data_IF_795058538128
#
_entry.id   IF_795058538128
#
_cell.length_a   1.000
_cell.length_b   1.000
_cell.length_c   1.000
_cell.angle_alpha   90.00
_cell.angle_beta   90.00
_cell.angle_gamma   90.00
#
_symmetry.space_group_name_H-M   'P 1'
#
loop_
_entity.id
_entity.type
_entity.pdbx_description
1 polymer ?
#
# COMPACT_ATOMS: atom_id res chain seq x y z
N UNK A 1 -17.23 15.38 -7.23
CA UNK A 1 -18.45 15.98 -6.23
C UNK A 1 -18.62 17.21 -6.11
N UNK A 2 -20.01 17.35 -6.20
CA UNK A 2 -20.32 19.15 -6.28
C UNK A 2 -20.10 20.11 -5.41
N UNK A 3 -19.71 19.13 -4.25
CA UNK A 3 -18.31 20.25 -2.99
C UNK A 3 -17.02 20.62 -3.21
N UNK A 4 -16.63 19.71 -4.31
CA UNK A 4 -14.94 20.00 -4.63
C UNK A 4 -14.84 21.17 -5.82
N UNK A 5 -16.01 21.55 -6.33
CA UNK A 5 -16.55 22.26 -7.20
C UNK A 5 -17.03 24.06 -6.60
N UNK A 6 -17.31 23.55 -5.21
CA UNK A 6 -17.22 24.69 -4.94
C UNK A 6 -16.67 25.27 -3.32
N UNK A 7 -15.80 24.43 -3.63
CA UNK A 7 -14.49 25.04 -2.67
C UNK A 7 -13.23 25.41 -3.60
N UNK A 8 -13.37 24.99 -5.00
CA UNK A 8 -12.24 25.72 -5.85
C UNK A 8 -13.01 27.21 -6.15
N UNK A 9 -14.73 27.65 -5.84
CA UNK A 9 -14.67 28.75 -6.27
C UNK A 9 -14.75 29.81 -4.96
N UNK A 10 -14.39 29.29 -4.05
CA UNK A 10 -14.34 29.99 -2.44
C UNK A 10 -12.99 30.71 -2.60
N UNK A 11 -13.01 32.20 -2.43
CA UNK A 11 -11.41 33.07 -2.02
C UNK A 11 -10.27 31.46 -1.09
N UNK A 12 -8.84 31.58 -1.77
CA UNK A 12 -8.04 31.23 -0.63
C UNK A 12 -7.87 31.95 0.37
N UNK A 13 -8.44 30.76 1.62
CA UNK A 13 -8.29 30.77 2.89
C UNK A 13 -8.10 29.77 3.83
N UNK A 14 -7.39 29.91 5.30
CA UNK A 14 -7.38 28.82 5.70
C UNK A 14 -8.55 27.97 6.05
N UNK A 15 -9.77 28.16 5.80
CA UNK A 15 -11.27 27.43 6.18
C UNK A 15 -11.02 26.62 5.40
N UNK A 16 -10.82 26.97 3.76
CA UNK A 16 -10.96 26.31 2.41
C UNK A 16 -9.79 25.18 2.32
N UNK A 17 -8.50 25.37 2.67
CA UNK A 17 -7.35 24.28 3.01
C UNK A 17 -8.16 23.64 4.18
N UNK A 18 -8.50 23.57 4.92
CA UNK A 18 -8.90 23.17 5.96
C UNK A 18 -10.27 22.15 5.82
N UNK A 19 -11.55 22.42 5.25
CA UNK A 19 -12.28 21.59 4.75
C UNK A 19 -11.74 20.95 3.26
N UNK A 20 -11.40 21.64 2.62
CA UNK A 20 -10.47 20.54 1.38
C UNK A 20 -9.73 19.64 1.71
N UNK A 21 -9.00 19.32 3.15
CA UNK A 21 -8.59 18.13 3.78
C UNK A 21 -9.39 17.45 4.54
N UNK A 22 -10.43 18.08 5.26
CA UNK A 22 -11.66 17.04 5.77
C UNK A 22 -12.47 17.00 4.70
N UNK A 23 -12.93 17.28 3.74
CA UNK A 23 -13.54 16.42 2.09
C UNK A 23 -12.44 14.90 2.01
N UNK A 24 -11.04 15.07 1.40
CA UNK A 24 -9.97 14.14 1.49
C UNK A 24 -10.73 12.92 1.77
N UNK A 25 -9.92 13.54 3.60
CA UNK A 25 -10.68 12.53 4.55
C UNK A 25 -11.64 11.65 4.28
N UNK A 26 -12.41 11.88 4.39
CA UNK A 26 -14.28 11.69 4.15
C UNK A 26 -13.86 11.01 2.84
N UNK A 27 -13.46 11.18 1.82
CA UNK A 27 -13.33 10.38 0.37
C UNK A 27 -12.35 9.44 0.60
N UNK A 28 -11.23 9.26 1.27
CA UNK A 28 -10.36 8.18 1.73
C UNK A 28 -11.10 6.90 2.53
N UNK A 29 -11.94 7.29 3.37
CA UNK A 29 -12.46 7.18 4.61
C UNK A 29 -13.40 5.71 3.70
N UNK A 30 -14.41 6.68 2.88
CA UNK A 30 -15.49 6.00 2.44
C UNK A 30 -14.79 5.00 1.04
N UNK A 31 -13.83 5.40 0.08
CA UNK A 31 -12.81 4.15 -0.50
C UNK A 31 -12.43 3.26 -0.14
N UNK A 32 -12.06 3.38 1.44
CA UNK A 32 -11.04 2.23 1.94
C UNK A 32 -12.45 1.31 2.76
N UNK A 33 -13.53 1.75 2.78
CA UNK A 33 -14.52 0.98 3.39
C UNK A 33 -15.05 0.09 2.31
N UNK A 34 -16.00 1.08 1.54
CA UNK A 34 -15.88 0.29 0.17
C UNK A 34 -15.08 -0.88 -0.46
N UNK A 35 -13.98 -0.21 -0.58
CA UNK A 35 -13.07 -1.19 -0.94
C UNK A 35 -12.93 -2.50 0.02
N UNK A 36 -12.94 -2.22 1.34
CA UNK A 36 -13.11 -3.57 1.99
C UNK A 36 -14.31 -4.76 1.75
N UNK A 37 -15.16 -3.85 1.81
CA UNK A 37 -16.47 -4.57 1.90
C UNK A 37 -16.95 -5.26 0.04
N UNK A 38 -15.54 -4.47 -0.92
CA UNK A 38 -16.03 -5.38 -2.42
C UNK A 38 -15.05 -6.50 -2.65
N UNK A 39 -13.68 -6.39 -1.63
CA UNK A 39 -12.80 -7.65 -1.71
C UNK A 39 -13.79 -8.99 -1.83
N UNK A 40 -14.81 -8.98 -0.96
CA UNK A 40 -15.14 -10.40 -1.50
C UNK A 40 -16.78 -10.25 -2.47
N UNK A 41 -16.60 -9.45 -3.23
CA UNK A 41 -17.61 -9.39 -3.90
C UNK A 41 -17.22 -9.45 -5.57
N UNK A 42 -15.76 -9.22 -5.82
CA UNK A 42 -15.59 -9.04 -6.97
C UNK A 42 -15.25 -11.18 -7.63
N UNK A 43 -16.02 -10.85 -8.80
CA UNK A 43 -15.57 -12.16 -9.83
C UNK A 43 -14.00 -11.89 -10.67
N UNK A 44 -13.62 -11.44 -10.29
CA UNK A 44 -12.47 -11.42 -10.98
C UNK A 44 -10.98 -12.54 -11.00
N UNK A 45 -11.33 -12.71 -12.46
CA UNK A 45 -10.17 -13.80 -12.38
C UNK A 45 -8.79 -13.76 -12.40
N UNK A 46 -8.42 -15.08 -12.34
CA UNK A 46 -6.72 -14.78 -12.08
C UNK A 46 -6.29 -14.94 -13.68
N UNK A 47 -5.14 -13.97 -13.59
CA UNK A 47 -4.42 -13.63 -15.05
C UNK A 47 -2.94 -13.65 -14.76
N UNK A 48 -2.09 -14.05 -15.77
CA UNK A 48 -0.92 -13.74 -15.84
C UNK A 48 -0.50 -12.73 -16.10
N UNK A 49 0.57 -12.18 -14.79
CA UNK A 49 0.46 -10.74 -14.89
C UNK A 49 2.16 -10.52 -15.00
N UNK A 50 2.54 -9.47 -15.61
CA UNK A 50 4.06 -8.74 -15.05
C UNK A 50 4.78 -8.13 -13.91
N UNK A 51 5.00 -8.85 -13.07
CA UNK A 51 5.06 -8.15 -11.52
C UNK A 51 5.69 -6.99 -11.53
N UNK A 52 7.22 -6.90 -12.15
CA UNK A 52 7.79 -5.85 -12.42
C UNK A 52 7.37 -4.58 -13.17
N UNK A 53 6.03 -4.49 -14.16
CA UNK A 53 5.84 -3.69 -15.02
C UNK A 53 4.23 -3.28 -14.04
N UNK A 54 3.71 -3.88 -13.33
CA UNK A 54 2.74 -3.54 -12.28
C UNK A 54 3.20 -2.64 -11.04
N UNK A 55 4.46 -3.01 -10.27
CA UNK A 55 4.80 -2.15 -9.34
C UNK A 55 5.43 -0.97 -9.80
N UNK A 56 6.09 -0.83 -11.33
CA UNK A 56 7.05 -0.10 -11.84
C UNK A 56 5.62 1.34 -12.09
N UNK A 57 4.71 1.13 -12.63
CA UNK A 57 3.37 1.42 -13.15
C UNK A 57 2.87 2.28 -11.75
N UNK A 58 3.01 1.52 -10.52
CA UNK A 58 2.53 2.30 -8.99
C UNK A 58 3.73 3.07 -8.32
N UNK A 59 4.87 2.89 -8.58
CA UNK A 59 6.09 3.66 -8.59
C UNK A 59 6.15 5.37 -8.85
N UNK A 60 5.87 4.89 -10.21
CA UNK A 60 5.68 6.10 -10.97
C UNK A 60 5.00 7.51 -10.61
N UNK A 61 3.46 6.49 -9.56
CA UNK A 61 2.91 7.66 -9.02
C UNK A 61 3.15 8.45 -8.33
N UNK A 62 4.10 8.05 -7.13
CA UNK A 62 4.71 8.66 -6.29
C UNK A 62 5.97 9.44 -6.61
N UNK A 63 6.29 10.36 -5.99
CA UNK A 63 7.14 11.24 -5.46
C UNK A 63 8.45 10.61 -4.57
N UNK A 64 8.35 10.09 -3.67
CA UNK A 64 9.22 9.80 -2.89
C UNK A 64 9.32 8.25 -2.67
N UNK A 65 8.70 7.47 -4.19
CA UNK A 65 9.52 6.22 -4.35
C UNK A 65 10.51 5.93 -5.19
N UNK A 66 11.62 5.09 -4.84
CA UNK A 66 12.49 4.23 -5.75
C UNK A 66 12.89 2.81 -5.92
N UNK A 67 13.62 2.59 -6.79
CA UNK A 67 14.19 1.35 -6.91
C UNK A 67 15.46 1.48 -6.68
N UNK A 68 15.89 0.20 -5.99
CA UNK A 68 17.32 -0.01 -5.45
C UNK A 68 18.15 -0.62 -6.90
N UNK A 69 19.07 -0.26 -7.14
CA UNK A 69 20.09 -0.43 -8.23
C UNK A 69 19.98 -1.85 -8.82
N UNK A 70 20.10 -2.65 -8.02
CA UNK A 70 20.47 -3.95 -8.02
C UNK A 70 19.14 -4.73 -8.43
N UNK A 71 18.27 -4.33 -8.81
CA UNK A 71 16.80 -5.20 -8.78
C UNK A 71 16.15 -5.47 -10.11
N UNK A 72 16.65 -5.00 -11.08
CA UNK A 72 16.02 -5.18 -12.45
C UNK A 72 16.01 -7.07 -12.71
N UNK A 73 15.15 -7.43 -12.00
CA UNK A 73 14.82 -8.88 -12.12
C UNK A 73 13.92 -9.07 -13.52
N UNK A 74 13.76 -9.56 -14.82
CA UNK A 74 12.53 -9.75 -15.75
C UNK A 74 12.09 -10.85 -15.86
N UNK A 75 10.72 -10.91 -15.97
CA UNK A 75 10.03 -12.70 -16.30
C UNK A 75 9.73 -12.72 -15.09
N UNK A 76 9.37 -11.70 -14.13
CA UNK A 76 8.37 -11.96 -12.51
C UNK A 76 6.85 -11.98 -12.89
N UNK A 77 6.38 -13.10 -13.73
CA UNK A 77 5.45 -13.40 -14.02
C UNK A 77 4.20 -13.89 -12.76
N UNK A 78 3.32 -13.42 -12.05
CA UNK A 78 2.48 -14.17 -11.41
C UNK A 78 1.23 -14.41 -11.53
N UNK A 79 0.17 -15.60 -10.96
CA UNK A 79 -1.13 -15.60 -11.42
C UNK A 79 -2.01 -15.07 -10.51
N UNK A 80 -2.64 -13.72 -10.75
CA UNK A 80 -3.62 -13.54 -9.48
C UNK A 80 -4.95 -12.28 -10.29
N UNK A 81 -5.42 -11.83 -9.25
CA UNK A 81 -6.02 -10.98 -10.13
C UNK A 81 -5.77 -9.45 -9.85
N UNK A 82 -5.67 -8.88 -11.54
CA UNK A 82 -4.55 -7.78 -11.66
C UNK A 82 -5.42 -6.85 -10.50
N UNK A 83 -6.74 -6.38 -10.68
CA UNK A 83 -7.15 -4.74 -9.85
C UNK A 83 -6.84 -5.31 -8.16
N UNK A 84 -7.18 -6.53 -8.04
CA UNK A 84 -6.58 -6.81 -6.52
C UNK A 84 -5.36 -6.42 -6.37
N UNK A 85 -4.56 -7.26 -7.20
CA UNK A 85 -2.76 -7.42 -7.00
C UNK A 85 -2.36 -5.82 -6.43
N UNK A 86 -3.11 -5.25 -8.12
CA UNK A 86 -2.39 -3.74 -8.37
C UNK A 86 -2.80 -2.69 -6.92
N UNK A 87 -4.18 -2.91 -6.55
CA UNK A 87 -4.50 -2.41 -4.74
C UNK A 87 -3.86 -2.86 -3.55
N UNK A 88 -3.24 -4.35 -3.50
CA UNK A 88 -2.21 -5.06 -2.86
C UNK A 88 -1.15 -4.02 -2.75
N UNK A 89 -0.23 -3.98 -3.99
CA UNK A 89 0.77 -3.18 -4.16
C UNK A 89 1.10 -1.89 -3.54
N UNK A 90 -0.26 -1.03 -4.31
CA UNK A 90 -0.68 0.64 -3.61
C UNK A 90 -0.48 0.55 -2.23
N UNK A 91 -1.28 -0.58 -1.80
CA UNK A 91 -1.83 0.12 -0.30
C UNK A 91 0.01 0.02 0.34
N UNK A 92 0.44 -1.31 0.08
CA UNK A 92 2.03 -1.73 0.82
C UNK A 92 2.94 -0.29 0.67
N UNK A 93 3.32 0.27 -0.86
CA UNK A 93 4.01 1.44 -1.07
C UNK A 93 3.66 2.91 -0.61
N UNK A 94 2.05 2.84 -0.29
CA UNK A 94 1.24 4.39 0.15
C UNK A 94 1.68 4.20 1.61
N UNK A 95 1.59 2.91 2.17
CA UNK A 95 1.53 3.16 3.84
C UNK A 95 3.23 3.30 4.11
N UNK A 96 4.31 2.94 2.92
CA UNK A 96 5.56 3.30 3.09
C UNK A 96 5.86 4.33 3.16
N UNK A 97 5.34 5.09 1.96
CA UNK A 97 5.32 6.69 2.01
C UNK A 97 5.00 7.52 3.10
N UNK A 98 3.82 6.88 3.40
CA UNK A 98 2.76 7.68 4.34
C UNK A 98 3.70 7.78 5.97
N UNK A 99 4.25 6.41 6.30
CA UNK A 99 4.64 6.21 7.70
C UNK A 99 5.69 6.57 7.61
N UNK A 100 7.03 6.09 6.29
CA UNK A 100 8.18 6.10 6.60
C UNK A 100 9.12 6.94 5.82
N UNK A 101 8.23 8.25 5.09
CA UNK A 101 8.73 9.63 4.13
C UNK A 101 9.33 8.85 2.87
N UNK A 102 10.03 7.44 2.60
CA UNK A 102 10.25 7.16 1.33
C UNK A 102 10.46 6.12 1.31
N UNK A 103 10.22 5.39 0.14
CA UNK A 103 10.33 4.08 -0.09
C UNK A 103 10.96 3.48 -0.90
N UNK A 104 12.11 2.49 -0.64
CA UNK A 104 12.64 2.42 -1.41
C UNK A 104 12.81 0.43 -1.68
N UNK A 105 12.41 0.13 -3.11
CA UNK A 105 11.64 -0.76 -3.77
C UNK A 105 13.03 -1.55 -4.32
N UNK A 106 12.69 -3.15 -4.25
CA UNK A 106 13.16 -4.21 -4.79
C UNK A 106 12.37 -5.31 -5.02
N UNK A 107 12.66 -5.86 -6.75
CA UNK A 107 12.21 -6.85 -6.95
C UNK A 107 13.08 -8.13 -7.55
N UNK A 108 12.96 -9.17 -6.51
CA UNK A 108 13.67 -10.21 -7.17
C UNK A 108 12.75 -11.71 -7.18
N UNK A 109 13.76 -12.80 -8.46
CA UNK A 109 13.17 -14.13 -7.87
C UNK A 109 13.80 -14.76 -7.03
N UNK A 110 13.27 -14.89 -6.06
CA UNK A 110 13.73 -16.17 -5.19
C UNK A 110 13.19 -17.48 -5.46
N UNK A 111 14.04 -18.77 -6.35
CA UNK A 111 13.29 -19.43 -6.65
C UNK A 111 12.28 -19.68 -7.12
N UNK A 112 11.06 -20.43 -6.71
CA UNK A 112 10.01 -20.35 -7.96
C UNK A 112 9.06 -19.03 -7.17
N UNK A 113 9.52 -18.29 -6.25
CA UNK A 113 8.51 -16.81 -5.42
C UNK A 113 9.11 -15.72 -6.13
N UNK A 114 8.27 -14.82 -6.30
CA UNK A 114 8.81 -13.47 -6.58
C UNK A 114 8.23 -13.03 -5.02
N UNK A 115 9.35 -12.07 -4.75
CA UNK A 115 9.69 -11.41 -3.88
C UNK A 115 10.59 -9.81 -3.95
N UNK A 116 8.59 -9.07 -3.75
CA UNK A 116 9.34 -7.78 -3.60
C UNK A 116 9.16 -7.62 -1.94
N UNK A 117 10.52 -6.32 -2.13
CA UNK A 117 10.65 -5.63 -0.81
C UNK A 117 10.53 -4.72 -0.82
N UNK A 118 9.96 -3.65 0.33
CA UNK A 118 9.66 -2.14 0.23
C UNK A 118 10.55 -2.18 2.01
N UNK A 119 11.67 -1.24 1.42
CA UNK A 119 11.99 -0.35 3.13
C UNK A 119 12.01 0.93 2.51
N UNK A 120 11.31 1.25 3.76
CA UNK A 120 11.06 2.71 4.26
C UNK A 120 12.08 3.60 5.59
N UNK A 121 11.66 4.59 5.66
CA UNK A 121 13.03 5.30 6.46
C UNK A 121 12.05 5.56 7.51
N UNK A 122 11.03 5.04 7.95
CA UNK A 122 10.45 5.56 9.71
C UNK A 122 10.97 5.37 10.43
N UNK A 123 9.95 5.02 11.55
CA UNK A 123 10.47 4.62 13.28
C UNK A 123 10.28 3.23 13.29
N UNK A 124 10.04 2.85 12.29
CA UNK A 124 9.69 1.14 12.28
C UNK A 124 8.70 1.20 13.24
N UNK A 125 7.77 -0.19 13.75
CA UNK A 125 6.92 -0.78 14.25
C UNK A 125 7.66 -1.29 15.91
N UNK A 126 7.32 -1.14 16.71
CA UNK A 126 7.49 -1.79 18.15
C UNK A 126 7.55 -3.38 17.90
N UNK A 127 8.13 -4.09 18.11
CA UNK A 127 8.26 -5.54 17.72
C UNK A 127 6.91 -6.17 18.61
N UNK A 128 6.15 -6.11 19.28
CA UNK A 128 4.95 -6.48 20.13
C UNK A 128 3.97 -6.20 19.64
N UNK A 129 3.64 -5.36 18.15
CA UNK A 129 2.57 -4.89 17.57
C UNK A 129 3.09 -5.49 16.23
N UNK A 130 3.79 -5.70 15.63
CA UNK A 130 4.15 -5.63 14.92
C UNK A 130 3.19 -7.35 14.06
N UNK A 131 2.86 -8.21 14.64
CA UNK A 131 1.23 -9.24 14.14
C UNK A 131 0.21 -8.46 14.34
N UNK A 132 -0.26 -7.27 15.31
CA UNK A 132 -1.34 -6.53 15.39
C UNK A 132 -1.50 -5.53 14.58
N UNK A 133 -0.69 -4.83 13.49
CA UNK A 133 -0.97 -4.40 12.19
C UNK A 133 -1.68 -4.40 11.46
N UNK A 134 -1.80 -5.84 11.58
CA UNK A 134 -2.52 -6.44 10.24
C UNK A 134 -4.25 -6.65 10.70
N UNK A 135 -4.27 -6.36 12.02
CA UNK A 135 -6.01 -6.82 12.43
C UNK A 135 -6.65 -5.26 11.69
N UNK A 136 -7.81 -5.50 11.18
CA UNK A 136 -8.46 -4.76 11.28
C UNK A 136 -8.85 -3.28 11.40
N UNK A 137 -8.44 -2.34 11.40
CA UNK A 137 -8.92 -0.91 11.98
C UNK A 137 -7.71 -0.50 12.85
N UNK A 138 -6.66 -1.55 12.94
CA UNK A 138 -5.18 -1.54 14.02
C UNK A 138 -4.49 -0.14 13.41
N UNK A 139 -4.41 0.94 14.30
CA UNK A 139 -3.40 1.82 13.92
C UNK A 139 -2.35 2.03 15.39
N UNK A 140 -1.25 2.36 15.16
CA UNK A 140 -0.26 2.10 16.18
C UNK A 140 0.14 3.87 16.52
N UNK A 141 -0.75 5.10 15.35
CA UNK A 141 -0.94 5.88 16.57
C UNK A 141 -1.67 6.42 17.29
N UNK A 142 -1.86 6.55 18.55
CA UNK A 142 -2.93 6.73 19.86
C UNK A 142 -3.57 8.39 19.41
N UNK A 143 -2.63 9.33 18.73
CA UNK A 143 -2.94 10.84 18.22
C UNK A 143 -3.72 10.87 17.31
N UNK A 144 -5.17 11.66 17.64
CA UNK A 144 -5.59 12.11 16.74
C UNK A 144 -5.33 12.90 15.75
N UNK A 145 -4.27 12.87 15.14
CA UNK A 145 -3.66 13.38 14.16
C UNK A 145 -4.27 13.47 12.85
N UNK A 146 -5.56 13.89 12.53
CA UNK A 146 -5.53 14.12 11.14
C UNK A 146 -4.73 14.10 9.74
N UNK A 147 -3.25 14.30 9.63
CA UNK A 147 -2.57 14.16 8.18
C UNK A 147 -2.67 12.66 7.80
N UNK A 148 -2.14 11.58 8.97
CA UNK A 148 -2.15 10.43 8.38
C UNK A 148 -3.13 9.73 7.37
N UNK A 149 -4.35 10.20 7.94
CA UNK A 149 -5.80 10.13 6.70
C UNK A 149 -5.81 8.67 6.56
N UNK A 150 -6.45 7.83 6.86
CA UNK A 150 -6.73 6.31 6.78
C UNK A 150 -6.75 5.61 7.91
N UNK A 151 -7.77 4.64 7.61
CA UNK A 151 -8.88 3.40 8.36
C UNK A 151 -8.05 2.62 9.50
N UNK A 152 -6.89 1.99 9.19
CA UNK A 152 -6.08 0.85 9.68
C UNK A 152 -6.39 -0.34 8.36
N UNK A 153 -6.83 -0.08 7.46
CA UNK A 153 -7.72 -1.27 6.61
C UNK A 153 -6.22 -1.40 5.79
N UNK A 154 -5.25 -0.98 5.25
CA UNK A 154 -4.75 -0.83 4.29
C UNK A 154 -3.30 -2.50 3.78
N UNK A 155 -2.95 -2.34 5.14
CA UNK A 155 -2.19 -3.39 5.47
C UNK A 155 -2.76 -4.85 5.61
N UNK A 156 -4.55 -4.88 6.07
CA UNK A 156 -5.30 -6.13 6.19
C UNK A 156 -5.80 -6.35 5.31
N UNK A 157 -5.88 -5.68 4.45
CA UNK A 157 -6.83 -5.43 2.84
C UNK A 157 -5.19 -6.14 1.94
N UNK A 158 -4.60 -5.81 1.82
CA UNK A 158 -2.69 -6.14 1.21
C UNK A 158 -2.62 -7.68 1.62
N UNK A 159 -2.76 -7.75 3.03
CA UNK A 159 -2.66 -9.56 3.23
C UNK A 159 -3.35 -10.59 2.64
N UNK A 160 -4.92 -9.92 2.69
CA UNK A 160 -6.05 -11.03 2.14
C UNK A 160 -5.50 -11.26 0.83
N UNK A 161 -5.46 -9.87 0.06
CA UNK A 161 -5.49 -10.14 -1.09
C UNK A 161 -3.66 -10.90 -1.64
N UNK A 162 -3.00 -10.40 -0.86
CA UNK A 162 -1.86 -11.43 -0.77
C UNK A 162 -2.06 -12.93 -0.59
N UNK A 163 -2.49 -13.38 0.24
CA UNK A 163 -2.72 -15.10 0.87
C UNK A 163 -3.92 -15.51 -0.52
N UNK A 164 -4.71 -14.52 -1.38
CA UNK A 164 -5.93 -15.16 -2.08
C UNK A 164 -4.88 -15.38 -3.61
N UNK A 165 -3.68 -14.92 -3.78
CA UNK A 165 -2.56 -14.97 -4.62
C UNK A 165 -1.96 -15.94 -4.38
N UNK A 166 -1.89 -16.60 -3.23
CA UNK A 166 -0.97 -17.95 -2.84
C UNK A 166 0.45 -17.33 -2.49
N UNK A 167 0.45 -16.08 -1.92
CA UNK A 167 1.63 -15.50 -1.07
C UNK A 167 1.09 -15.24 0.29
N UNK A 168 2.21 -14.29 0.93
CA UNK A 168 2.02 -14.02 2.37
C UNK A 168 2.64 -12.45 2.06
N UNK A 169 2.73 -12.22 3.09
CA UNK A 169 3.00 -10.25 3.46
C UNK A 169 4.12 -10.91 4.87
N UNK A 170 5.19 -10.05 4.99
CA UNK A 170 5.79 -10.18 6.04
C UNK A 170 5.91 -8.97 6.74
N UNK A 171 6.63 -8.15 7.66
CA UNK A 171 6.82 -7.17 8.33
C UNK A 171 7.81 -7.36 9.25
N UNK A 172 9.40 -6.36 9.05
CA UNK A 172 10.30 -6.36 10.34
C UNK A 172 10.61 -5.48 10.22
N UNK A 173 11.64 -4.78 11.46
CA UNK A 173 11.97 -3.44 11.37
C UNK A 173 13.37 -4.03 10.81
N UNK A 174 13.73 -2.54 10.07
CA UNK A 174 15.15 -2.53 9.57
C UNK A 174 16.17 -1.98 10.42
N UNK A 175 17.40 -2.66 10.28
CA UNK A 175 18.43 -2.18 11.72
C UNK A 175 19.31 -1.07 10.83
N UNK A 176 18.88 -0.35 10.02
CA UNK A 176 19.32 0.38 9.95
C UNK A 176 18.27 1.87 9.85
N UNK A 177 16.80 1.32 10.97
CA UNK A 177 15.81 2.32 11.18
C UNK A 177 14.88 2.12 9.56
N UNK A 178 13.99 2.20 10.15
CA UNK A 178 12.80 1.88 9.12
C UNK A 178 11.65 0.61 9.35
N UNK A 179 10.96 0.13 8.47
CA UNK A 179 10.06 -0.71 8.59
C UNK A 179 10.43 -1.33 7.04
N UNK A 180 10.49 -3.10 6.48
CA UNK A 180 10.48 -3.34 5.96
C UNK A 180 9.51 -4.46 5.50
N UNK A 181 8.95 -4.27 4.44
CA UNK A 181 7.84 -4.90 4.40
C UNK A 181 8.31 -5.66 3.11
N UNK A 182 8.22 -7.20 3.37
CA UNK A 182 8.01 -8.06 2.08
C UNK A 182 6.98 -8.81 1.81
N UNK A 183 6.71 -8.79 0.16
CA UNK A 183 5.52 -9.73 -0.50
C UNK A 183 6.37 -10.54 -0.91
N UNK A 184 5.92 -11.67 -0.71
CA UNK A 184 6.04 -13.29 -1.58
C UNK A 184 5.12 -13.64 -2.41
N UNK A 185 5.20 -13.79 -3.53
CA UNK A 185 4.17 -14.31 -4.56
C UNK A 185 4.74 -15.82 -5.52
N UNK A 186 4.04 -16.81 -5.46
CA UNK A 186 4.56 -17.57 -6.46
C UNK A 186 4.81 -17.44 -7.38
N UNK A 187 5.79 -17.58 -8.19
CA UNK A 187 6.20 -17.53 -9.48
C UNK A 187 5.51 -18.94 -10.25
N UNK A 188 4.47 -17.82 -11.62
CA UNK A 188 3.83 -18.50 -12.56
C UNK A 188 4.85 -19.27 -13.22
N UNK A 189 4.01 -20.92 -13.44
CA UNK A 189 4.86 -21.51 -14.28
C UNK A 189 4.85 -21.33 -15.51
#
# INVERSE_FOLDING_TARGET
TRMRLRLELLRKSAVREALAHDLADVEGIASSVIDFATFEVTEEKNERIDFWSLVESIADGYDDVSFDDETRSRGLICMARPVALKRCVTNLVQNAVTYGKKAHLSLRRSENMILLTIRDEGPGIPQAQIDAVFGSFVRLEQSRNRQTGGLGLGLTIARNIARAAGGEIRLSNNPGGGLLTQLRLPLAA
#
